data_IF_868378346284
#
_entry.id   IF_868378346284
#
_cell.length_a   1.000
_cell.length_b   1.000
_cell.length_c   1.000
_cell.angle_alpha   90.00
_cell.angle_beta   90.00
_cell.angle_gamma   90.00
#
_symmetry.space_group_name_H-M   'P 1'
#
loop_
_entity.id
_entity.type
_entity.pdbx_description
1 polymer ?
#
# COMPACT_ATOMS: atom_id res chain seq x y z
N UNK A 1 -12.99 8.80 5.78
CA UNK A 1 -12.30 8.29 4.82
C UNK A 1 -11.01 8.66 5.04
N UNK A 2 -9.88 8.39 5.61
CA UNK A 2 -8.76 8.85 5.96
C UNK A 2 -8.00 8.81 4.43
N UNK A 3 -7.38 10.40 4.33
CA UNK A 3 -7.11 10.66 2.96
C UNK A 3 -5.72 10.17 3.09
N UNK A 4 -5.14 9.51 1.99
CA UNK A 4 -3.50 9.25 2.10
C UNK A 4 -2.84 10.19 1.02
N UNK A 5 -2.09 11.04 2.30
CA UNK A 5 -1.21 12.13 1.63
C UNK A 5 0.12 11.93 1.82
N UNK A 6 0.78 12.50 0.93
CA UNK A 6 2.52 12.92 0.59
C UNK A 6 3.27 12.77 2.01
N UNK A 7 3.78 11.85 2.10
CA UNK A 7 4.75 12.18 3.51
C UNK A 7 5.38 13.28 3.51
N UNK A 8 5.61 13.76 4.98
CA UNK A 8 6.31 15.04 5.07
C UNK A 8 7.55 14.93 5.30
N UNK A 9 8.42 13.74 5.68
CA UNK A 9 9.26 13.24 5.82
C UNK A 9 10.23 12.84 4.87
N UNK A 10 11.06 12.95 4.05
CA UNK A 10 11.86 12.30 2.66
C UNK A 10 12.17 10.67 2.85
N UNK A 11 12.74 9.95 1.64
CA UNK A 11 12.70 9.06 1.86
C UNK A 11 13.40 8.12 2.33
N UNK A 12 14.58 8.65 3.29
CA UNK A 12 15.42 8.28 3.63
C UNK A 12 15.68 8.42 5.25
N UNK A 13 14.81 9.27 5.46
CA UNK A 13 14.59 9.02 6.75
C UNK A 13 13.50 8.55 7.32
N UNK A 14 14.23 7.58 8.98
CA UNK A 14 13.43 7.05 9.44
C UNK A 14 11.98 7.46 10.28
N UNK A 15 11.69 8.51 10.57
CA UNK A 15 10.46 8.81 10.72
C UNK A 15 9.90 8.91 9.53
N UNK A 16 9.82 8.59 8.37
CA UNK A 16 8.38 8.65 6.81
C UNK A 16 8.20 7.23 7.23
N UNK A 17 8.69 6.40 7.63
CA UNK A 17 8.34 4.89 7.52
C UNK A 17 7.09 4.86 8.44
N UNK A 18 7.45 5.53 9.81
CA UNK A 18 6.22 5.76 10.82
C UNK A 18 4.80 6.63 10.50
N UNK A 19 5.39 7.22 10.08
CA UNK A 19 4.48 8.21 9.30
C UNK A 19 3.33 7.53 8.67
N UNK A 20 3.76 6.96 7.62
CA UNK A 20 3.24 5.91 6.57
C UNK A 20 2.21 5.06 7.02
N UNK A 21 2.93 4.50 8.00
CA UNK A 21 2.04 3.13 8.62
C UNK A 21 0.89 3.94 9.63
N UNK A 22 1.48 4.78 10.10
CA UNK A 22 -0.08 5.50 10.54
C UNK A 22 -1.41 6.04 9.66
N UNK A 23 -0.80 6.30 8.56
CA UNK A 23 -1.49 6.88 7.88
C UNK A 23 -2.16 5.73 6.99
N UNK A 24 -1.50 4.76 6.98
CA UNK A 24 -1.94 3.47 6.20
C UNK A 24 -3.07 2.91 7.27
N UNK A 25 -2.76 2.53 8.48
CA UNK A 25 -3.33 1.79 9.76
C UNK A 25 -4.79 2.44 9.31
N UNK A 26 -4.87 4.00 9.31
CA UNK A 26 -6.14 4.83 9.30
C UNK A 26 -7.33 4.78 7.87
N UNK A 27 -6.45 4.63 6.83
CA UNK A 27 -6.82 4.08 5.33
C UNK A 27 -7.73 2.90 5.83
N UNK A 28 -6.73 1.69 6.31
CA UNK A 28 -7.55 0.64 6.21
C UNK A 28 -8.45 0.04 7.18
N UNK A 29 -8.24 0.34 8.06
CA UNK A 29 -9.81 1.23 9.39
C UNK A 29 -11.21 1.33 8.62
N UNK A 30 -10.89 2.44 8.20
CA UNK A 30 -12.32 2.83 6.85
C UNK A 30 -12.51 2.03 5.57
N UNK A 31 -11.52 1.01 5.67
CA UNK A 31 -11.80 0.43 4.34
C UNK A 31 -12.73 -0.76 5.49
N UNK A 32 -12.21 -1.16 6.61
CA UNK A 32 -12.83 -2.35 6.88
C UNK A 32 -14.29 -1.86 7.58
N UNK A 33 -14.64 -0.95 8.05
CA UNK A 33 -15.58 -0.15 8.93
C UNK A 33 -16.89 -0.28 7.33
N UNK A 34 -16.04 -0.01 6.24
CA UNK A 34 -17.15 -0.13 5.14
C UNK A 34 -17.80 -1.43 4.79
N UNK A 35 -16.72 -2.32 5.14
CA UNK A 35 -17.00 -3.43 4.29
C UNK A 35 -17.95 -4.21 5.69
N UNK A 36 -18.15 -4.01 6.78
CA UNK A 36 -18.23 -4.43 7.40
C UNK A 36 -19.91 -3.51 7.81
N UNK A 37 -20.06 -2.53 7.34
CA UNK A 37 -21.24 -1.80 7.27
C UNK A 37 -21.93 -2.33 5.93
N UNK A 38 -21.16 -3.21 4.95
CA UNK A 38 -21.97 -3.63 3.77
C UNK A 38 -22.63 -5.26 3.84
N UNK A 39 -22.07 -5.36 5.07
CA UNK A 39 -22.38 -6.85 5.99
C UNK A 39 -21.80 -8.00 5.91
N UNK A 40 -19.79 -7.32 5.19
CA UNK A 40 -18.88 -8.75 5.70
C UNK A 40 -18.83 -9.02 6.83
N UNK A 41 -18.15 -9.96 7.29
CA UNK A 41 -17.57 -10.21 8.58
C UNK A 41 -16.05 -9.71 8.78
N UNK A 42 -15.79 -9.50 9.86
CA UNK A 42 -14.45 -8.82 10.06
C UNK A 42 -13.56 -9.52 9.36
N UNK A 43 -13.56 -11.17 9.96
CA UNK A 43 -12.64 -11.92 8.98
C UNK A 43 -12.28 -12.16 7.87
N UNK A 44 -13.82 -12.46 7.40
CA UNK A 44 -13.65 -12.49 5.63
C UNK A 44 -13.21 -11.23 4.80
N UNK A 45 -13.61 -9.72 5.34
CA UNK A 45 -12.18 -8.69 5.09
C UNK A 45 -11.12 -8.77 5.15
N UNK A 46 -10.49 -9.02 6.78
CA UNK A 46 -9.16 -9.35 6.76
C UNK A 46 -8.23 -10.39 6.27
N UNK A 47 -8.83 -11.36 5.90
CA UNK A 47 -8.41 -12.86 4.87
C UNK A 47 -8.45 -12.38 3.10
N UNK A 48 -9.24 -11.09 2.58
CA UNK A 48 -9.05 -10.85 1.15
C UNK A 48 -7.95 -9.15 1.10
N UNK A 49 -7.66 -8.81 2.55
CA UNK A 49 -6.49 -7.48 2.63
C UNK A 49 -5.09 -8.19 2.85
N UNK A 50 -5.28 -9.12 3.61
CA UNK A 50 -4.46 -9.79 3.36
C UNK A 50 -3.49 -10.57 2.01
N UNK A 51 -4.53 -11.30 1.64
CA UNK A 51 -4.26 -11.69 0.41
C UNK A 51 -3.98 -10.36 -1.01
N UNK A 52 -4.50 -9.89 -1.26
CA UNK A 52 -4.50 -8.37 -2.16
C UNK A 52 -3.04 -7.68 -1.47
N UNK A 53 -2.66 -8.08 -0.14
CA UNK A 53 -1.34 -6.94 -0.16
C UNK A 53 -0.18 -7.81 -0.49
N UNK A 54 -0.66 -9.19 -0.07
CA UNK A 54 0.57 -9.94 -0.67
C UNK A 54 0.57 -10.29 -1.95
N UNK A 55 -0.42 -10.38 -2.68
CA UNK A 55 -0.23 -10.02 -4.28
C UNK A 55 0.55 -9.29 -4.81
N UNK A 56 0.23 -7.83 -4.17
CA UNK A 56 0.67 -6.95 -4.47
C UNK A 56 2.33 -6.53 -4.45
N UNK A 57 3.03 -7.23 -3.20
CA UNK A 57 4.35 -7.54 -2.67
C UNK A 57 4.85 -8.47 -3.77
N UNK A 58 4.10 -9.45 -4.44
CA UNK A 58 4.70 -10.32 -5.12
C UNK A 58 4.90 -9.40 -6.55
N UNK A 59 3.49 -8.88 -7.22
CA UNK A 59 3.86 -7.89 -8.63
C UNK A 59 4.99 -7.45 -8.12
N UNK A 60 5.37 -6.24 -7.71
CA UNK A 60 6.30 -5.49 -7.60
C UNK A 60 7.74 -5.86 -6.98
N UNK A 61 8.13 -7.36 -6.87
CA UNK A 61 9.03 -7.92 -6.68
C UNK A 61 9.01 -8.58 -8.37
N UNK A 62 8.13 -8.90 -8.69
CA UNK A 62 8.31 -9.35 -10.25
C UNK A 62 8.08 -8.61 -11.62
N UNK A 63 7.85 -7.04 -10.86
CA UNK A 63 7.50 -6.09 -12.09
C UNK A 63 9.00 -6.12 -12.28
N UNK A 64 9.32 -6.01 -14.01
CA UNK A 64 10.25 -6.23 -14.93
C UNK A 64 10.50 -4.41 -14.21
N UNK A 65 11.96 -4.10 -14.10
CA UNK A 65 12.46 -2.72 -14.09
C UNK A 65 12.19 -2.39 -15.45
N UNK A 66 11.84 -1.82 -15.76
CA UNK A 66 11.73 -0.99 -17.57
C UNK A 66 12.82 -0.27 -17.22
N UNK A 67 14.19 -0.45 -17.74
CA UNK A 67 15.08 -0.08 -18.24
C UNK A 67 15.15 0.45 -19.41
N UNK A 68 14.82 0.85 -20.06
CA UNK A 68 15.18 1.55 -20.99
C UNK A 68 16.36 2.18 -21.33
N UNK A 69 17.51 1.50 -21.88
CA UNK A 69 18.64 1.80 -22.09
C UNK A 69 18.16 2.69 -23.50
N UNK A 70 19.06 3.81 -23.22
CA UNK A 70 18.85 4.77 -24.19
C UNK A 70 19.85 3.67 -25.20
N UNK A 71 19.75 3.71 -26.73
CA UNK A 71 19.91 2.95 -27.54
C UNK A 71 20.81 3.15 -28.54
N UNK A 72 21.81 4.71 -27.91
CA UNK A 72 23.05 5.46 -28.36
C UNK A 72 23.65 5.50 -27.10
N UNK A 73 24.57 4.55 -27.24
CA UNK A 73 26.10 5.27 -26.44
C UNK A 73 26.75 4.57 -27.63
N UNK A 74 27.58 6.00 -28.32
CA UNK A 74 28.56 5.44 -29.60
C UNK A 74 30.04 5.19 -28.76
#
# INVERSE_FOLDING_TARGET
>A
MTNIRSPRFNAEDMARSRECESVCAGALTDVVRRAVAAGWREEEIALHLADAAENYVIYLATKPKCRLKAANNN
#
